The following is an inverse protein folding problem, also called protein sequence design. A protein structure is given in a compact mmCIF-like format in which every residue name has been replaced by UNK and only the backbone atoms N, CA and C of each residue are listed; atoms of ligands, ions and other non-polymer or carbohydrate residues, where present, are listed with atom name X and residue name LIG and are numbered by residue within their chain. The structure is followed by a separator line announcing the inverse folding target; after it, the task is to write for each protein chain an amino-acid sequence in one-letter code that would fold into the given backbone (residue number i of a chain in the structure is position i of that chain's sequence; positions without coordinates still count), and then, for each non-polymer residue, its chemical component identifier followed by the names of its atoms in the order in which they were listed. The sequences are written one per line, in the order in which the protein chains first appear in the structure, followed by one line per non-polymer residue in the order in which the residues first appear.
data_IF_936435259714
#
_entry.id   IF_936435259714
#
_cell.length_a   1.000
_cell.length_b   1.000
_cell.length_c   1.000
_cell.angle_alpha   90.00
_cell.angle_beta   90.00
_cell.angle_gamma   90.00
#
_symmetry.space_group_name_H-M   'P 1'
#
loop_
_entity.id
_entity.type
_entity.pdbx_description
1 polymer ?
#
# COMPACT_ATOMS: atom_id res chain seq x y z
N UNK A 1 32.53 8.78 -45.79
CA UNK A 1 31.84 8.97 -45.64
C UNK A 1 30.61 8.54 -44.59
N UNK A 2 30.67 10.20 -44.01
CA UNK A 2 30.00 9.76 -42.68
C UNK A 2 28.46 9.92 -42.60
N UNK A 3 27.89 8.79 -42.83
CA UNK A 3 25.95 8.46 -42.59
C UNK A 3 25.75 7.98 -41.11
N UNK A 4 26.20 9.27 -40.56
CA UNK A 4 25.16 9.32 -39.48
C UNK A 4 24.38 10.42 -39.40
N UNK A 5 23.01 10.13 -39.49
CA UNK A 5 21.97 11.13 -39.71
C UNK A 5 21.84 11.79 -38.45
N UNK A 6 22.16 13.24 -38.43
CA UNK A 6 21.43 13.97 -37.19
C UNK A 6 19.89 14.06 -36.83
N UNK A 7 20.03 12.91 -36.07
CA UNK A 7 18.51 12.20 -35.27
C UNK A 7 18.19 14.15 -34.59
N UNK A 8 17.21 14.33 -35.11
CA UNK A 8 16.80 16.06 -35.05
C UNK A 8 16.11 15.97 -33.28
N UNK A 9 17.12 16.55 -32.58
CA UNK A 9 16.94 16.95 -31.15
C UNK A 9 15.63 17.58 -31.30
N UNK A 10 15.05 18.42 -32.29
CA UNK A 10 13.82 18.71 -32.29
C UNK A 10 12.45 17.95 -32.49
N UNK A 11 13.04 16.49 -32.63
CA UNK A 11 11.67 15.78 -32.53
C UNK A 11 11.95 14.96 -30.87
N UNK A 12 12.71 14.85 -30.38
CA UNK A 12 12.37 14.50 -29.19
C UNK A 12 12.38 15.15 -27.86
N UNK A 13 12.02 16.48 -28.11
CA UNK A 13 11.95 17.67 -27.65
C UNK A 13 10.21 17.60 -27.60
N UNK A 14 9.53 17.64 -28.55
CA UNK A 14 8.29 17.66 -29.55
C UNK A 14 7.57 16.45 -28.46
N UNK A 15 8.30 15.20 -28.29
CA UNK A 15 7.34 14.45 -27.82
C UNK A 15 7.27 14.64 -26.52
N UNK A 16 8.30 15.25 -25.86
CA UNK A 16 8.07 15.34 -24.23
C UNK A 16 7.08 17.05 -23.92
N UNK A 17 6.95 17.82 -24.86
CA UNK A 17 6.14 19.31 -24.99
C UNK A 17 4.67 18.85 -24.54
N UNK A 18 3.67 18.01 -24.60
CA UNK A 18 2.71 17.47 -24.61
C UNK A 18 2.50 17.11 -22.83
N UNK A 19 3.44 17.51 -22.15
CA UNK A 19 2.85 16.70 -20.82
C UNK A 19 2.88 18.54 -20.01
N UNK A 20 1.99 19.17 -20.35
CA UNK A 20 1.37 20.18 -19.20
C UNK A 20 1.51 19.82 -17.30
N UNK A 21 2.32 20.49 -17.28
CA UNK A 21 2.93 20.22 -16.02
C UNK A 21 2.25 20.50 -14.75
N UNK A 22 1.59 20.40 -14.16
CA UNK A 22 1.19 21.28 -12.94
C UNK A 22 1.97 21.60 -12.31
N UNK A 23 2.34 22.77 -11.90
CA UNK A 23 3.68 23.38 -11.19
C UNK A 23 3.17 22.73 -9.81
N UNK A 24 4.88 21.93 -9.02
CA UNK A 24 4.29 21.12 -8.15
C UNK A 24 3.86 22.00 -6.88
N UNK A 25 2.77 21.98 -6.40
CA UNK A 25 2.04 22.23 -5.03
C UNK A 25 3.10 22.23 -4.09
N UNK A 26 3.65 23.21 -3.31
CA UNK A 26 3.70 22.43 -1.65
C UNK A 26 2.87 21.79 -1.20
N UNK A 27 3.35 20.44 -0.46
CA UNK A 27 2.37 19.53 0.44
C UNK A 27 2.12 20.12 1.46
N UNK A 28 0.91 19.66 1.79
CA UNK A 28 0.01 20.46 3.20
C UNK A 28 1.59 19.94 4.57
N UNK A 29 1.47 20.83 5.19
CA UNK A 29 2.08 19.92 6.52
C UNK A 29 1.58 18.55 7.15
N UNK A 30 2.58 17.66 7.72
CA UNK A 30 1.45 16.65 8.11
C UNK A 30 1.26 16.61 9.22
N UNK A 31 0.24 16.45 9.75
CA UNK A 31 -0.32 16.49 10.97
C UNK A 31 0.09 15.61 11.69
N UNK A 32 1.27 15.44 12.20
CA UNK A 32 2.36 14.73 13.19
C UNK A 32 1.75 14.27 14.18
N UNK A 33 1.14 14.77 15.06
CA UNK A 33 0.24 14.73 16.44
C UNK A 33 -0.59 14.40 16.57
N UNK A 34 -1.74 14.23 15.58
CA UNK A 34 -3.27 13.65 15.21
C UNK A 34 -2.68 11.94 14.39
N UNK A 35 -1.63 12.35 13.67
CA UNK A 35 -1.48 10.94 13.28
C UNK A 35 -0.75 10.08 14.49
N UNK A 36 0.08 10.77 15.41
CA UNK A 36 0.37 10.44 16.46
C UNK A 36 -0.08 9.93 17.42
N UNK A 37 -1.02 10.38 17.62
CA UNK A 37 -2.53 9.71 18.56
C UNK A 37 -3.23 9.03 18.47
N UNK A 38 -3.51 8.90 17.20
CA UNK A 38 -4.76 8.27 16.46
C UNK A 38 -4.23 6.89 15.89
N UNK A 39 -2.71 6.62 16.00
CA UNK A 39 -1.49 5.31 15.10
C UNK A 39 -1.87 4.73 17.34
N UNK A 40 -1.61 5.49 18.05
CA UNK A 40 -1.32 4.60 19.58
C UNK A 40 -3.09 4.23 19.84
N UNK A 41 -3.93 4.71 19.42
CA UNK A 41 -5.77 4.43 19.96
C UNK A 41 -5.64 3.40 19.48
N UNK A 42 -5.48 3.34 17.75
CA UNK A 42 -5.38 2.39 17.13
C UNK A 42 -4.82 0.96 17.24
N UNK A 43 -3.25 0.93 18.10
CA UNK A 43 -2.67 0.16 18.72
C UNK A 43 -3.25 -0.84 19.87
N UNK A 44 -3.48 0.21 20.52
CA UNK A 44 -4.12 0.08 22.24
C UNK A 44 -5.01 -0.59 22.13
N UNK A 45 -6.61 -0.52 20.94
CA UNK A 45 -7.43 -1.19 20.69
C UNK A 45 -7.22 -2.70 19.87
N UNK A 46 -6.08 -2.76 18.73
CA UNK A 46 -5.59 -3.74 18.27
C UNK A 46 -5.21 -4.84 18.92
N UNK A 47 -4.08 -4.62 19.69
CA UNK A 47 -2.88 -5.41 20.15
C UNK A 47 -2.99 -5.50 21.92
N UNK A 48 -2.67 -3.70 22.14
CA UNK A 48 -2.54 -3.69 23.97
C UNK A 48 -3.50 -4.05 24.69
N UNK A 49 -4.58 -3.76 24.80
CA UNK A 49 -6.11 -4.12 25.23
C UNK A 49 -6.56 -5.31 25.54
N UNK A 50 -6.27 -6.44 23.79
CA UNK A 50 -6.83 -7.73 24.11
C UNK A 50 -5.77 -8.50 24.31
N UNK A 51 -4.06 -8.02 24.76
CA UNK A 51 -3.37 -8.67 25.28
C UNK A 51 -3.30 -8.69 26.78
N UNK A 52 -3.60 -7.49 27.31
CA UNK A 52 -4.01 -7.24 28.63
C UNK A 52 -4.85 -8.39 28.99
N UNK A 53 -6.27 -8.35 28.32
CA UNK A 53 -7.74 -9.09 28.95
C UNK A 53 -7.76 -10.66 28.34
N UNK A 54 -6.81 -10.95 27.24
CA UNK A 54 -6.32 -12.15 27.24
C UNK A 54 -7.38 -12.84 25.79
N UNK A 55 -7.46 -11.86 25.12
CA UNK A 55 -8.57 -11.56 24.02
C UNK A 55 -7.44 -12.17 22.62
N UNK A 56 -6.53 -12.19 22.75
CA UNK A 56 -5.10 -12.51 21.64
C UNK A 56 -5.61 -13.01 20.49
N UNK A 57 -5.64 -13.17 19.53
CA UNK A 57 -6.15 -13.81 18.19
C UNK A 57 -5.81 -14.85 18.34
N UNK A 58 -5.85 -16.10 17.71
CA UNK A 58 -5.01 -17.36 17.59
C UNK A 58 -3.58 -17.16 16.55
N UNK A 59 -4.30 -16.43 15.62
CA UNK A 59 -2.45 -16.25 14.91
C UNK A 59 -1.43 -15.41 15.86
N UNK A 60 -1.68 -14.46 16.57
CA UNK A 60 -0.81 -14.20 17.70
C UNK A 60 -0.50 -14.59 18.89
N UNK A 61 -1.50 -15.52 19.20
CA UNK A 61 -0.74 -16.63 20.36
C UNK A 61 0.12 -17.47 19.45
N UNK A 62 -0.10 -18.16 18.27
CA UNK A 62 0.73 -18.62 17.54
C UNK A 62 2.53 -18.07 17.63
N UNK A 63 2.03 -17.02 17.07
CA UNK A 63 3.45 -15.73 16.22
C UNK A 63 4.52 -15.51 17.75
N UNK A 64 3.85 -15.24 18.88
CA UNK A 64 4.11 -15.47 20.18
C UNK A 64 4.75 -16.38 20.64
N UNK A 65 4.23 -17.72 19.99
CA UNK A 65 4.57 -19.13 20.62
C UNK A 65 6.07 -19.31 20.01
N UNK A 66 5.67 -19.25 18.77
CA UNK A 66 7.17 -19.01 17.73
C UNK A 66 8.22 -18.41 18.09
N UNK A 67 7.96 -16.95 18.79
CA UNK A 67 9.00 -15.81 18.58
C UNK A 67 9.61 -16.76 19.92
N UNK A 68 8.80 -17.03 20.70
CA UNK A 68 9.49 -17.54 21.76
C UNK A 68 10.16 -18.96 21.99
N UNK A 69 9.90 -19.98 21.12
CA UNK A 69 10.21 -21.46 20.89
C UNK A 69 11.59 -20.95 20.39
N UNK A 70 11.80 -20.07 19.14
CA UNK A 70 13.03 -19.93 18.49
C UNK A 70 13.90 -19.67 19.51
N UNK A 71 14.14 -19.14 20.78
CA UNK A 71 15.05 -19.16 21.47
C UNK A 71 15.60 -20.02 22.38
N UNK A 72 14.85 -21.26 22.12
CA UNK A 72 15.21 -22.80 22.76
C UNK A 72 16.30 -23.30 21.27
N UNK A 73 16.70 -22.70 20.85
CA UNK A 73 17.90 -23.24 19.25
C UNK A 73 16.85 -23.49 18.18
N UNK A 74 15.76 -23.55 18.04
CA UNK A 74 14.78 -23.55 17.01
C UNK A 74 15.34 -22.54 15.84
N UNK A 75 15.25 -23.59 14.23
CA UNK A 75 15.32 -22.82 13.40
C UNK A 75 14.33 -22.48 12.85
N UNK A 76 13.80 -21.55 12.17
CA UNK A 76 12.56 -20.85 11.28
C UNK A 76 12.62 -21.42 10.00
N UNK A 77 10.71 -22.22 9.94
CA UNK A 77 10.58 -22.98 8.68
C UNK A 77 11.47 -24.17 9.10
N UNK A 78 12.25 -24.31 9.28
CA UNK A 78 12.68 -26.07 9.95
C UNK A 78 11.98 -26.77 10.77
N UNK A 79 12.12 -26.34 12.19
CA UNK A 79 11.93 -26.65 12.72
C UNK A 79 10.22 -25.96 13.39
N UNK A 80 9.82 -24.73 12.78
CA UNK A 80 8.73 -24.09 12.98
C UNK A 80 8.27 -23.64 11.85
N UNK A 81 6.81 -24.12 11.82
CA UNK A 81 5.52 -23.95 10.36
C UNK A 81 4.98 -22.16 10.68
N UNK A 82 5.95 -21.75 10.04
CA UNK A 82 5.14 -20.04 10.05
C UNK A 82 4.97 -19.70 8.23
N UNK A 83 3.71 -18.68 7.76
CA UNK A 83 3.38 -18.24 6.61
C UNK A 83 3.40 -16.92 6.71
N UNK A 84 4.17 -16.18 7.37
CA UNK A 84 4.59 -14.81 7.40
C UNK A 84 6.23 -14.75 7.19
N UNK A 85 6.89 -13.41 6.98
CA UNK A 85 8.13 -13.40 6.15
C UNK A 85 8.88 -13.26 7.43
N UNK A 86 10.49 -13.52 6.98
CA UNK A 86 11.33 -13.84 7.72
C UNK A 86 11.91 -12.78 8.82
N UNK A 87 11.63 -11.08 8.57
CA UNK A 87 11.60 -10.12 9.30
C UNK A 87 10.50 -10.10 10.71
N UNK A 88 9.33 -10.71 10.18
CA UNK A 88 8.57 -10.62 11.27
C UNK A 88 9.15 -12.04 12.30
N UNK A 89 9.49 -12.75 12.01
CA UNK A 89 10.10 -13.82 13.11
C UNK A 89 10.98 -13.33 13.65
N UNK A 90 12.25 -12.61 12.97
CA UNK A 90 13.00 -11.87 14.05
C UNK A 90 12.81 -11.07 14.66
N UNK A 91 11.16 -10.38 14.53
CA UNK A 91 10.86 -9.36 15.67
C UNK A 91 10.16 -10.27 16.81
N UNK A 92 9.44 -11.13 16.17
CA UNK A 92 8.94 -12.33 16.99
C UNK A 92 10.07 -12.76 17.94
N UNK A 93 11.52 -13.32 17.50
CA UNK A 93 12.14 -13.74 18.42
C UNK A 93 12.94 -12.32 19.12
N UNK A 94 13.31 -11.33 18.51
CA UNK A 94 13.52 -10.42 19.54
C UNK A 94 13.20 -9.91 20.60
N UNK A 95 11.72 -9.80 20.42
CA UNK A 95 10.62 -9.35 21.72
C UNK A 95 10.04 -10.58 22.69
N UNK A 96 10.53 -12.08 22.44
CA UNK A 96 10.52 -13.10 22.89
C UNK A 96 8.76 -13.61 23.39
N UNK A 97 7.57 -12.95 22.57
CA UNK A 97 6.41 -13.34 22.40
C UNK A 97 6.26 -12.11 23.82
N UNK A 98 6.57 -10.81 24.15
CA UNK A 98 6.17 -10.15 24.62
C UNK A 98 5.42 -9.27 24.42
N UNK A 99 4.67 -7.76 25.18
CA UNK A 99 3.64 -6.91 24.74
C UNK A 99 4.87 -5.86 23.97
N UNK A 100 6.07 -5.72 24.04
CA UNK A 100 7.20 -5.07 23.32
C UNK A 100 6.09 -5.13 22.06
N UNK A 101 6.22 -5.94 21.19
CA UNK A 101 5.86 -6.12 20.47
C UNK A 101 4.54 -5.33 19.34
N UNK A 102 3.75 -4.45 20.61
CA UNK A 102 3.13 -3.62 20.42
C UNK A 102 3.75 -2.20 20.08
N UNK A 103 4.88 -1.77 20.59
CA UNK A 103 5.32 -0.57 20.35
C UNK A 103 5.86 -0.93 18.65
N UNK A 104 6.40 -1.87 18.42
CA UNK A 104 7.16 -1.44 16.81
C UNK A 104 5.68 -2.00 16.04
N UNK A 105 4.38 -2.20 16.44
CA UNK A 105 3.53 -1.83 15.62
C UNK A 105 2.77 -0.89 15.95
N UNK A 106 2.88 -0.26 17.10
CA UNK A 106 2.47 1.28 16.88
C UNK A 106 3.41 2.62 15.92
N UNK A 107 5.04 2.26 16.18
CA UNK A 107 5.92 2.93 15.33
C UNK A 107 5.49 2.88 13.88
N UNK A 108 5.22 1.26 13.17
CA UNK A 108 4.86 1.04 12.09
C UNK A 108 3.59 1.28 11.73
N UNK A 109 2.41 1.32 12.43
CA UNK A 109 1.17 2.40 12.33
C UNK A 109 1.42 3.74 12.40
N UNK A 110 2.10 4.26 12.67
CA UNK A 110 2.45 5.77 13.04
C UNK A 110 3.06 6.14 11.48
N UNK A 111 4.06 5.48 10.73
CA UNK A 111 4.76 5.34 9.75
C UNK A 111 4.08 5.29 8.72
N UNK A 112 3.09 4.27 8.98
CA UNK A 112 1.66 3.96 7.75
C UNK A 112 0.69 5.15 7.04
N UNK A 113 0.53 5.72 8.48
CA UNK A 113 -0.32 6.84 8.59
C UNK A 113 0.51 8.43 8.20
N UNK A 114 1.69 8.62 8.21
CA UNK A 114 2.59 9.48 7.56
C UNK A 114 2.25 9.29 5.71
N UNK A 115 2.96 8.31 5.67
CA UNK A 115 3.25 7.84 4.00
C UNK A 115 1.54 8.03 3.44
N UNK A 116 0.80 7.01 4.15
CA UNK A 116 -0.29 7.20 3.42
C UNK A 116 -1.00 8.78 3.45
N UNK A 117 -1.12 9.59 4.34
CA UNK A 117 -1.22 10.94 4.30
C UNK A 117 -0.41 12.03 2.88
N UNK A 118 0.55 11.34 2.90
CA UNK A 118 1.79 12.15 1.68
C UNK A 118 1.10 11.82 0.56
N UNK A 119 0.41 10.62 0.30
CA UNK A 119 0.22 9.77 -0.96
C UNK A 119 -1.00 10.69 -1.28
N UNK A 120 -2.30 10.70 0.03
CA UNK A 120 -3.01 11.41 -0.59
C UNK A 120 -3.06 12.98 -0.65
N UNK A 121 -2.35 13.53 0.00
CA UNK A 121 -2.27 15.19 -0.10
C UNK A 121 -1.27 15.23 -1.81
N UNK A 122 -0.65 14.55 -1.94
CA UNK A 122 -0.18 14.70 -3.45
C UNK A 122 -1.38 14.29 -4.34
N UNK A 123 -2.04 13.20 -4.38
CA UNK A 123 -3.24 12.54 -5.43
C UNK A 123 -4.28 13.83 -5.45
N UNK A 124 -4.99 14.05 -4.37
CA UNK A 124 -5.91 14.64 -4.40
C UNK A 124 -5.78 15.93 -4.33
N UNK A 125 -4.79 16.71 -3.26
CA UNK A 125 -4.61 18.10 -2.93
C UNK A 125 -5.38 18.67 -1.99
N UNK A 126 -6.34 17.76 -1.26
CA UNK A 126 -6.76 18.23 -0.01
C UNK A 126 -6.83 17.70 0.86
N UNK A 127 -6.07 18.42 2.25
CA UNK A 127 -5.23 18.27 3.33
C UNK A 127 -6.51 17.42 3.91
N UNK A 128 -7.80 17.83 4.26
CA UNK A 128 -8.76 17.16 5.13
C UNK A 128 -8.95 16.21 4.82
N UNK A 129 -9.56 15.75 3.06
CA UNK A 129 -9.21 14.74 2.80
C UNK A 129 -7.92 13.44 2.99
N UNK A 130 -7.17 13.95 2.90
CA UNK A 130 -5.89 12.92 3.23
C UNK A 130 -6.37 12.46 4.73
N UNK A 131 -6.49 13.69 5.83
CA UNK A 131 -6.59 13.23 7.42
C UNK A 131 -7.75 12.59 7.50
N UNK A 132 -8.61 12.41 7.01
CA UNK A 132 -10.22 11.71 6.85
C UNK A 132 -9.68 10.20 6.24
N UNK A 133 -8.69 9.94 4.90
CA UNK A 133 -8.11 8.64 4.75
C UNK A 133 -7.39 8.21 5.80
N UNK A 134 -6.55 9.12 6.87
CA UNK A 134 -5.59 8.12 7.47
C UNK A 134 -6.32 7.99 8.86
N UNK A 135 -7.73 8.45 9.25
CA UNK A 135 -7.97 8.25 9.93
C UNK A 135 -9.23 7.05 10.05
N UNK A 136 -9.66 7.15 9.25
CA UNK A 136 -10.22 5.52 7.99
C UNK A 136 -9.23 4.15 8.44
N UNK A 137 -7.93 4.69 7.67
CA UNK A 137 -7.14 3.71 8.01
C UNK A 137 -7.08 3.18 9.53
N UNK A 138 -6.66 4.22 10.40
CA UNK A 138 -6.19 3.29 11.64
C UNK A 138 -8.10 3.27 12.26
N UNK A 139 -9.74 3.62 12.34
CA UNK A 139 -10.44 2.68 12.26
C UNK A 139 -10.54 1.43 11.87
N UNK A 140 -10.06 0.77 10.62
CA UNK A 140 -10.23 -0.52 9.65
C UNK A 140 -8.92 -0.98 10.72
N UNK A 141 -7.69 -0.68 11.10
CA UNK A 141 -7.44 -1.45 11.56
C UNK A 141 -7.83 -1.84 13.23
N UNK A 142 -8.19 -1.00 13.69
CA UNK A 142 -8.75 -1.45 15.14
C UNK A 142 -9.84 -2.14 15.18
N UNK A 143 -10.66 -1.84 13.87
CA UNK A 143 -12.07 -2.84 13.97
C UNK A 143 -11.79 -4.41 13.35
N UNK A 144 -10.28 -4.44 12.11
CA UNK A 144 -10.11 -5.74 11.38
C UNK A 144 -9.38 -6.50 12.37
N UNK A 145 -7.88 -5.49 12.76
CA UNK A 145 -6.87 -6.44 13.53
C UNK A 145 -7.31 -6.45 15.23
N UNK A 146 -8.26 -6.69 15.59
CA UNK A 146 -8.72 -6.99 16.98
C UNK A 146 -7.40 -8.22 17.36
N UNK A 147 -6.90 -8.35 18.11
CA UNK A 147 -6.04 -9.59 18.30
C UNK A 147 -4.96 -9.28 18.57
N UNK A 148 -4.30 -8.37 17.34
CA UNK A 148 -3.29 -8.16 17.26
C UNK A 148 -2.34 -9.37 16.37
N UNK A 149 -0.81 -8.69 16.33
CA UNK A 149 -0.11 -10.20 16.00
C UNK A 149 -0.24 -10.00 14.12
N UNK A 150 -0.64 -9.06 13.37
CA UNK A 150 -0.44 -9.43 12.30
C UNK A 150 0.12 -8.42 11.62
N UNK A 151 1.43 -9.54 10.63
CA UNK A 151 2.37 -9.41 10.13
C UNK A 151 2.44 -8.08 9.02
N UNK A 152 1.07 -8.27 8.09
CA UNK A 152 0.49 -7.15 7.67
C UNK A 152 0.98 -5.92 7.89
N UNK A 153 0.48 -5.66 9.43
CA UNK A 153 0.64 -3.95 9.97
C UNK A 153 2.11 -3.65 10.00
N UNK A 154 3.00 -4.49 10.14
CA UNK A 154 4.49 -4.47 10.38
C UNK A 154 4.89 -3.96 9.07
N UNK A 155 3.95 -4.53 7.57
CA UNK A 155 4.27 -4.20 6.08
C UNK A 155 3.70 -2.92 5.41
N UNK A 156 2.90 -2.36 6.49
CA UNK A 156 2.00 -1.24 5.65
C UNK A 156 2.82 0.31 5.33
N UNK A 157 3.71 0.68 6.49
CA UNK A 157 4.72 1.75 6.52
C UNK A 157 5.03 1.38 4.76
N UNK A 158 6.06 0.64 4.76
CA UNK A 158 6.25 0.09 3.08
C UNK A 158 5.64 0.29 1.97
N UNK A 159 4.05 -0.21 2.49
CA UNK A 159 3.28 -0.35 0.93
C UNK A 159 3.10 0.90 1.01
N UNK A 160 2.67 2.03 2.28
CA UNK A 160 2.34 3.44 1.72
C UNK A 160 3.54 3.81 1.37
N UNK A 161 4.33 4.03 1.43
CA UNK A 161 5.95 4.45 1.35
C UNK A 161 6.03 4.52 -0.12
N UNK A 162 5.76 2.94 -1.05
CA UNK A 162 5.99 2.65 -2.26
C UNK A 162 4.69 3.83 -2.49
N UNK A 163 3.55 3.63 -2.13
CA UNK A 163 2.44 4.13 -3.04
C UNK A 163 2.73 5.76 -2.85
N UNK A 164 3.29 6.37 -2.01
CA UNK A 164 3.66 7.76 -2.01
C UNK A 164 4.35 8.74 -3.08
N UNK A 165 5.51 6.96 -3.39
CA UNK A 165 6.01 7.67 -4.67
C UNK A 165 5.49 7.52 -5.97
N UNK A 166 4.47 6.30 -6.26
CA UNK A 166 3.54 5.99 -6.78
C UNK A 166 2.76 6.93 -7.70
N UNK A 167 2.05 7.79 -6.26
CA UNK A 167 0.93 8.91 -5.97
C UNK A 167 2.09 10.19 -6.39
N UNK A 168 3.40 10.01 -6.15
CA UNK A 168 3.82 11.26 -6.66
C UNK A 168 4.07 11.60 -8.20
N UNK A 169 4.77 10.36 -8.32
CA UNK A 169 4.60 10.02 -9.74
C UNK A 169 3.25 10.10 -10.98
N UNK A 170 2.48 9.90 -10.47
CA UNK A 170 1.07 9.79 -10.78
C UNK A 170 0.36 11.31 -11.51
N UNK A 171 0.99 12.28 -10.38
CA UNK A 171 0.69 13.65 -10.33
C UNK A 171 1.74 14.61 -10.88
N UNK A 172 2.68 14.23 -11.30
CA UNK A 172 3.91 14.36 -11.51
C UNK A 172 5.03 13.48 -12.26
N UNK A 173 4.30 13.25 -13.57
CA UNK A 173 4.85 12.14 -14.59
C UNK A 173 6.27 12.71 -14.70
N UNK A 174 6.77 13.92 -14.82
CA UNK A 174 8.25 14.44 -15.13
C UNK A 174 9.11 13.64 -13.99
N UNK A 175 8.74 13.25 -12.73
CA UNK A 175 9.43 12.95 -11.77
C UNK A 175 9.20 11.59 -11.62
N UNK A 176 9.90 11.03 -12.36
CA UNK A 176 10.10 9.47 -12.47
C UNK A 176 11.20 8.46 -11.46
N UNK A 177 11.95 9.75 -10.80
CA UNK A 177 12.68 9.03 -9.88
C UNK A 177 12.01 8.65 -8.41
N UNK A 178 12.76 7.29 -8.15
CA UNK A 178 12.30 6.20 -6.93
C UNK A 178 12.14 5.39 -7.19
N UNK A 179 11.98 4.39 -8.40
CA UNK A 179 10.97 3.14 -8.89
C UNK A 179 12.02 2.33 -8.51
N UNK A 180 13.80 2.68 -7.93
CA UNK A 180 14.44 1.25 -7.24
C UNK A 180 13.71 1.44 -5.93
N UNK A 181 13.64 2.53 -5.17
CA UNK A 181 12.96 2.76 -3.61
C UNK A 181 11.78 2.01 -3.78
N UNK A 182 11.15 2.10 -4.62
CA UNK A 182 9.54 1.45 -4.37
C UNK A 182 9.57 -0.28 -4.12
N UNK A 183 10.64 -0.90 -5.41
CA UNK A 183 10.85 -2.18 -5.18
C UNK A 183 11.78 -2.27 -3.91
N UNK A 184 12.96 -1.58 -3.35
CA UNK A 184 13.35 -1.96 -1.90
C UNK A 184 12.11 -1.73 -0.82
N UNK A 185 11.41 -0.99 -0.78
CA UNK A 185 10.25 -0.83 -0.13
C UNK A 185 9.28 -2.33 0.23
N UNK A 186 9.06 -2.36 -1.14
CA UNK A 186 7.94 -3.69 -1.19
C UNK A 186 9.11 -5.17 -1.46
N UNK A 187 10.29 -5.17 -1.18
CA UNK A 187 11.10 -6.18 -0.31
C UNK A 187 10.80 -6.02 0.91
N UNK A 188 11.43 -5.17 1.19
CA UNK A 188 11.14 -5.20 2.83
C UNK A 188 9.54 -5.62 3.37
N UNK A 189 9.07 -4.95 2.95
CA UNK A 189 7.45 -5.27 3.04
C UNK A 189 7.33 -7.02 2.99
N UNK A 190 7.65 -7.25 1.93
CA UNK A 190 7.66 -8.87 1.75
C UNK A 190 7.97 -9.85 2.94
N UNK A 191 9.14 -9.46 3.04
CA UNK A 191 9.93 -9.68 4.56
C UNK A 191 8.88 -9.63 5.48
N UNK A 192 7.93 -9.38 5.63
CA UNK A 192 6.95 -9.11 7.04
C UNK A 192 5.98 -9.77 6.52
N UNK A 193 4.91 -9.53 5.06
CA UNK A 193 3.83 -10.27 5.12
C UNK A 193 4.07 -10.49 3.35
N UNK A 194 4.47 -11.59 2.74
CA UNK A 194 4.83 -11.99 1.78
C UNK A 194 3.15 -11.70 0.41
N UNK A 195 2.18 -12.91 0.92
CA UNK A 195 1.40 -12.88 -0.07
C UNK A 195 0.42 -11.19 -0.56
N UNK A 196 0.07 -10.64 0.87
CA UNK A 196 -0.11 -9.00 0.80
C UNK A 196 0.56 -8.36 -0.23
N UNK A 197 1.81 -8.57 0.56
CA UNK A 197 2.65 -7.35 -0.59
C UNK A 197 2.88 -7.89 -1.59
N UNK A 198 2.55 -8.89 -2.33
CA UNK A 198 2.81 -9.70 -3.53
C UNK A 198 1.48 -8.83 -4.00
N UNK A 199 0.64 -9.21 -3.85
CA UNK A 199 -1.00 -8.57 -4.74
C UNK A 199 -0.70 -7.00 -4.36
N UNK A 200 -0.25 -6.49 -3.36
CA UNK A 200 -0.37 -4.75 -3.20
C UNK A 200 0.78 -4.41 -4.52
N UNK A 201 2.30 -5.04 -4.49
CA UNK A 201 2.89 -4.69 -5.76
C UNK A 201 2.51 -4.89 -7.70
N UNK A 202 1.39 -5.76 -7.48
CA UNK A 202 0.85 -6.47 -8.24
C UNK A 202 0.24 -5.33 -9.15
N UNK A 203 -0.87 -4.80 -7.91
CA UNK A 203 -1.76 -3.52 -8.08
C UNK A 203 -0.96 -2.11 -8.19
N UNK A 204 0.08 -1.69 -7.72
CA UNK A 204 0.80 -0.69 -8.17
C UNK A 204 1.66 -0.70 -9.49
N UNK A 205 1.99 -2.16 -9.75
CA UNK A 205 2.26 -2.49 -10.97
C UNK A 205 1.42 -2.06 -12.33
N UNK A 206 0.25 -3.12 -12.05
CA UNK A 206 -0.71 -2.77 -12.79
C UNK A 206 -1.31 -1.18 -13.13
N UNK A 207 -1.29 -0.49 -12.27
CA UNK A 207 -2.09 0.95 -12.17
C UNK A 207 -0.85 1.87 -12.62
N UNK A 208 0.85 1.59 -12.64
CA UNK A 208 2.00 2.62 -13.23
C UNK A 208 1.57 2.00 -15.10
N UNK A 209 1.53 0.98 -14.92
CA UNK A 209 1.32 0.38 -16.87
C UNK A 209 0.28 0.53 -17.18
N UNK A 210 -1.36 0.39 -16.66
CA UNK A 210 -2.31 1.12 -16.92
C UNK A 210 -2.30 2.49 -17.34
N UNK A 211 -1.98 3.58 -16.14
CA UNK A 211 -1.82 4.82 -16.37
C UNK A 211 -0.87 5.03 -17.97
N UNK A 212 -0.14 4.47 -18.22
CA UNK A 212 1.24 5.02 -18.88
C UNK A 212 0.57 4.35 -20.57
N UNK A 213 -0.15 3.50 -20.32
CA UNK A 213 -0.59 2.69 -21.41
C UNK A 213 -1.80 3.66 -21.78
N UNK A 214 -2.69 4.55 -21.00
CA UNK A 214 -3.43 5.30 -21.02
C UNK A 214 -2.98 6.68 -21.90
N UNK A 215 -1.60 6.63 -21.83
CA UNK A 215 -0.67 8.08 -22.23
C UNK A 215 -0.20 7.97 -23.33
N UNK A 216 0.24 6.32 -23.57
CA UNK A 216 0.75 5.69 -25.70
C UNK A 216 1.74 6.08 -24.82
N UNK A 217 2.58 5.84 -23.16
CA UNK A 217 4.30 5.60 -23.25
C UNK A 217 3.95 4.10 -22.68
N UNK A 218 3.38 3.20 -23.01
CA UNK A 218 3.84 2.08 -22.53
C UNK A 218 4.96 1.34 -22.25
N UNK A 219 6.09 1.36 -23.15
CA UNK A 219 7.69 1.48 -22.85
C UNK A 219 8.19 2.11 -21.66
N UNK A 220 7.38 3.44 -21.03
CA UNK A 220 7.87 3.96 -20.20
C UNK A 220 7.73 3.39 -18.85
N UNK A 221 5.99 3.14 -18.94
CA UNK A 221 5.52 1.82 -17.66
C UNK A 221 6.41 0.72 -17.38
N UNK A 222 6.82 -0.21 -18.51
CA UNK A 222 7.76 -0.92 -18.31
C UNK A 222 9.07 -0.85 -17.65
N UNK A 223 9.81 0.41 -18.17
CA UNK A 223 11.01 0.84 -17.36
C UNK A 223 10.73 1.06 -16.01
N UNK A 224 9.80 1.54 -15.55
CA UNK A 224 9.51 1.90 -14.16
C UNK A 224 9.22 0.43 -13.46
N UNK A 225 8.75 -0.62 -13.73
CA UNK A 225 8.39 -1.77 -13.57
C UNK A 225 9.46 -2.47 -13.36
N UNK A 226 10.76 -2.54 -14.24
CA UNK A 226 11.89 -3.20 -13.87
C UNK A 226 12.54 -2.38 -12.90
N UNK A 227 12.76 -1.10 -12.98
CA UNK A 227 13.45 -0.30 -12.01
C UNK A 227 13.00 -0.67 -10.78
N UNK A 228 11.57 -0.66 -10.36
CA UNK A 228 11.03 -1.86 -9.03
C UNK A 228 11.37 -3.08 -8.62
N UNK A 229 11.25 -3.72 -10.09
CA UNK A 229 12.10 -5.08 -9.26
C UNK A 229 13.62 -5.37 -9.40
N UNK A 230 14.26 -4.51 -10.17
CA UNK A 230 15.96 -4.31 -9.64
C UNK A 230 16.06 -3.97 -8.02
N UNK A 231 15.57 -2.95 -7.57
CA UNK A 231 15.25 -2.37 -6.34
C UNK A 231 14.72 -3.54 -5.51
N UNK A 232 13.68 -4.40 -5.33
CA UNK A 232 13.37 -5.41 -4.96
C UNK A 232 14.12 -6.71 -4.56
N UNK A 233 15.08 -6.64 -5.83
CA UNK A 233 16.17 -7.77 -5.74
C UNK A 233 17.19 -7.46 -5.12
N UNK A 234 17.32 -6.14 -4.87
CA UNK A 234 18.75 -5.79 -4.08
C UNK A 234 18.51 -5.72 -2.16
N UNK A 235 17.53 -5.80 -2.01
CA UNK A 235 17.27 -5.92 -1.16
C UNK A 235 17.04 -7.71 -0.45
N UNK A 236 15.81 -8.50 -1.73
CA UNK A 236 15.07 -9.80 -1.55
C UNK A 236 16.46 -10.86 -1.40
N UNK A 237 17.70 -10.55 -2.32
CA UNK A 237 18.59 -11.78 -2.32
C UNK A 237 19.57 -11.78 -0.91
N UNK A 238 20.16 -10.08 -0.27
CA UNK A 238 20.71 -10.29 1.01
C UNK A 238 19.91 -10.61 2.19
N UNK A 239 18.64 -10.68 2.37
CA UNK A 239 17.92 -10.68 3.31
C UNK A 239 17.15 -12.37 3.19
N UNK A 240 16.94 -12.63 1.58
CA UNK A 240 16.64 -13.92 1.63
C UNK A 240 17.78 -15.34 1.27
N UNK A 241 19.28 -14.55 1.88
CA UNK A 241 20.01 -15.34 1.97
C UNK A 241 20.02 -16.29 3.11
N UNK A 242 19.91 -15.66 3.81
CA UNK A 242 19.35 -16.35 5.26
C UNK A 242 19.19 -17.59 5.02
N UNK A 243 17.89 -17.87 4.20
CA UNK A 243 17.27 -19.41 4.68
C UNK A 243 18.04 -20.63 3.49
N UNK A 244 18.76 -19.36 2.60
CA UNK A 244 19.65 -20.25 1.94
C UNK A 244 20.65 -21.38 2.42
N UNK A 245 21.51 -20.12 2.94
CA UNK A 245 22.57 -20.43 4.22
C UNK A 245 22.44 -21.54 5.10
N UNK A 246 20.90 -21.43 5.90
CA UNK A 246 20.38 -22.53 6.84
C UNK A 246 20.13 -23.94 6.16
N UNK A 247 19.93 -24.04 4.32
CA UNK A 247 18.91 -25.03 4.13
C UNK A 247 17.84 -25.13 4.14
N UNK A 248 17.01 -23.95 4.78
CA UNK A 248 15.38 -23.70 4.65
C UNK A 248 14.87 -23.04 3.93
N UNK A 249 15.09 -22.44 2.38
CA UNK A 249 14.90 -22.13 1.27
C UNK A 249 13.90 -22.82 0.42
N UNK A 250 13.79 -24.27 0.77
CA UNK A 250 12.28 -24.99 0.28
C UNK A 250 11.49 -24.59 1.14
N UNK A 251 11.64 -24.76 2.11
CA UNK A 251 10.41 -24.75 3.31
C UNK A 251 9.97 -23.35 3.81
N UNK A 252 10.58 -22.49 3.66
CA UNK A 252 10.31 -20.91 3.52
C UNK A 252 9.29 -21.07 1.98
N UNK A 253 9.89 -20.88 1.24
CA UNK A 253 9.02 -21.02 -0.13
C UNK A 253 7.55 -21.12 -0.01
N UNK A 254 7.43 -22.77 0.46
CA UNK A 254 6.29 -23.83 0.41
C UNK A 254 5.75 -23.25 1.52
N UNK A 255 6.05 -22.96 3.13
CA UNK A 255 5.09 -22.65 3.85
C UNK A 255 4.49 -20.83 3.34
N UNK A 256 5.30 -20.22 3.07
CA UNK A 256 5.23 -18.89 2.49
C UNK A 256 4.36 -18.50 1.75
N UNK A 257 3.60 -19.48 0.66
CA UNK A 257 3.06 -20.10 -0.25
C UNK A 257 1.86 -20.65 0.31
N UNK A 258 2.03 -21.39 1.07
CA UNK A 258 0.68 -22.21 1.44
C UNK A 258 -0.54 -21.41 1.44
N UNK A 259 -0.90 -20.54 1.84
CA UNK A 259 -2.34 -19.92 1.85
C UNK A 259 -2.78 -19.80 0.57
N UNK A 260 -2.10 -19.81 -0.72
CA UNK A 260 -2.36 -19.80 -2.08
C UNK A 260 -2.34 -21.26 -2.61
N UNK A 261 -0.96 -22.08 -1.52
CA UNK A 261 -1.45 -23.13 -2.72
C UNK A 261 -2.84 -24.43 -1.98
N UNK A 262 -3.51 -23.87 -0.93
CA UNK A 262 -4.28 -24.59 -0.14
C UNK A 262 -5.72 -23.93 -0.83
N UNK A 263 -5.44 -22.97 -1.61
CA UNK A 263 -6.43 -22.53 -2.64
C UNK A 263 -7.69 -23.48 -3.63
N UNK A 264 -8.78 -23.90 -3.24
CA UNK A 264 -9.75 -24.74 -4.12
C UNK A 264 -10.94 -24.82 -4.52
N UNK A 265 -11.55 -24.89 -5.40
CA UNK A 265 -12.77 -24.80 -5.74
C UNK A 265 -13.58 -25.53 -5.77
N UNK A 266 -13.26 -26.95 -5.70
CA UNK A 266 -13.87 -28.05 -6.13
C UNK A 266 -13.78 -29.24 -4.70
N UNK A 267 -12.58 -28.79 -4.03
CA UNK A 267 -12.65 -29.92 -2.73
C UNK A 267 -12.18 -29.33 -1.48
N UNK A 268 -12.88 -27.73 -1.49
CA UNK A 268 -12.99 -27.20 -0.63
C UNK A 268 -14.92 -27.27 -0.02
N UNK A 269 -14.74 -28.32 1.41
CA UNK A 269 -15.91 -28.38 2.36
C UNK A 269 -16.14 -27.12 2.94
N UNK A 270 -15.35 -25.89 3.01
CA UNK A 270 -15.94 -24.75 3.60
C UNK A 270 -16.46 -23.50 2.45
N UNK A 271 -16.07 -24.02 1.56
CA UNK A 271 -16.30 -22.77 0.16
C UNK A 271 -17.61 -22.25 0.74
N UNK A 272 -19.13 -22.46 0.61
CA UNK A 272 -20.04 -21.81 0.98
C UNK A 272 -20.24 -20.95 2.04
N UNK A 273 -19.50 -21.71 3.08
CA UNK A 273 -19.80 -20.82 4.22
C UNK A 273 -18.60 -19.66 4.64
N UNK A 274 -17.33 -19.73 4.21
CA UNK A 274 -16.16 -18.85 3.38
C UNK A 274 -17.40 -17.88 2.70
N UNK A 275 -18.04 -18.12 1.72
CA UNK A 275 -18.34 -17.14 0.50
C UNK A 275 -19.16 -16.24 1.10
N UNK A 276 -20.47 -16.42 2.05
CA UNK A 276 -21.22 -16.35 2.83
C UNK A 276 -20.78 -15.54 3.88
N UNK A 277 -19.43 -15.94 4.59
CA UNK A 277 -19.46 -15.05 5.50
C UNK A 277 -18.36 -13.72 5.19
N UNK A 278 -17.42 -13.70 4.40
CA UNK A 278 -16.68 -12.81 3.41
C UNK A 278 -17.17 -11.92 2.93
N UNK A 279 -18.46 -12.64 2.02
CA UNK A 279 -19.17 -11.49 1.23
C UNK A 279 -20.04 -10.48 2.26
N UNK A 280 -20.53 -10.96 2.96
CA UNK A 280 -21.26 -10.07 4.19
C UNK A 280 -20.43 -9.47 4.59
N UNK A 281 -19.48 -9.61 5.20
CA UNK A 281 -18.59 -8.93 5.71
C UNK A 281 -18.23 -7.69 4.64
N UNK A 282 -17.57 -8.62 3.78
CA UNK A 282 -17.62 -7.06 2.65
C UNK A 282 -18.41 -6.09 2.17
N UNK A 283 -19.52 -6.45 2.21
CA UNK A 283 -21.03 -5.72 2.38
C UNK A 283 -21.14 -4.86 3.37
N UNK A 284 -20.78 -5.35 4.57
CA UNK A 284 -21.34 -4.09 5.74
C UNK A 284 -20.12 -3.14 5.97
N UNK A 285 -18.60 -3.28 5.12
CA UNK A 285 -17.44 -2.47 5.28
C UNK A 285 -17.41 -1.42 4.22
N UNK A 286 -18.63 -1.84 3.34
CA UNK A 286 -18.98 -0.81 2.14
C UNK A 286 -18.38 -1.27 0.46
N UNK A 287 -17.81 -2.65 0.97
CA UNK A 287 -16.40 -2.46 0.25
C UNK A 287 -17.06 -2.99 -1.26
N UNK A 288 -17.99 -3.24 -0.98
CA UNK A 288 -18.86 -3.65 -2.95
C UNK A 288 -19.16 -2.36 -3.53
N UNK A 289 -19.98 -1.36 -2.58
CA UNK A 289 -20.32 0.28 -3.05
C UNK A 289 -18.80 0.55 -3.48
N UNK A 290 -17.57 0.23 -2.80
CA UNK A 290 -16.34 1.28 -3.44
C UNK A 290 -15.64 0.39 -4.71
N UNK A 291 -16.04 -0.72 -4.77
CA UNK A 291 -15.74 -1.75 -5.81
C UNK A 291 -16.58 -1.11 -7.15
N UNK A 292 -17.54 -0.90 -7.30
CA UNK A 292 -18.31 -0.20 -7.98
C UNK A 292 -18.35 0.93 -8.48
N UNK A 293 -17.96 1.62 -7.61
CA UNK A 293 -17.26 2.85 -7.50
C UNK A 293 -15.96 3.06 -8.17
N UNK A 294 -15.36 2.18 -7.81
CA UNK A 294 -13.83 2.13 -8.74
C UNK A 294 -13.67 1.67 -9.99
N UNK A 295 -14.73 0.79 -10.05
CA UNK A 295 -14.41 0.15 -11.37
C UNK A 295 -15.86 1.14 -12.79
N UNK A 296 -16.70 1.92 -12.16
CA UNK A 296 -17.30 2.83 -13.16
C UNK A 296 -17.85 3.87 -13.26
N UNK A 297 -17.28 4.37 -12.21
CA UNK A 297 -17.34 6.42 -11.61
C UNK A 297 -16.59 6.84 -12.31
N UNK A 298 -16.33 7.43 -13.43
CA UNK A 298 -15.69 8.54 -14.24
C UNK A 298 -14.83 9.36 -13.31
N UNK A 299 -13.23 8.74 -13.83
CA UNK A 299 -12.09 9.51 -12.91
C UNK A 299 -10.66 10.05 -13.62
N UNK A 300 -10.30 10.98 -13.08
CA UNK A 300 -9.34 11.36 -13.87
C UNK A 300 -7.85 10.63 -13.98
N UNK A 301 -7.52 10.53 -15.15
CA UNK A 301 -6.76 9.61 -15.91
C UNK A 301 -5.84 9.11 -14.78
N UNK A 302 -5.39 10.01 -14.11
CA UNK A 302 -4.32 9.38 -13.14
C UNK A 302 -4.81 8.25 -11.89
N UNK A 303 -5.83 8.76 -11.41
CA UNK A 303 -6.75 7.57 -10.25
C UNK A 303 -7.49 6.54 -11.34
N UNK A 304 -7.88 6.92 -12.68
CA UNK A 304 -8.70 5.65 -13.14
C UNK A 304 -8.08 4.35 -13.00
N UNK A 305 -6.76 4.57 -13.86
CA UNK A 305 -5.99 2.70 -13.89
C UNK A 305 -5.23 2.41 -12.00
N UNK A 306 -5.00 3.07 -11.64
CA UNK A 306 -5.02 2.83 -10.31
C UNK A 306 -6.66 2.38 -9.02
N UNK A 307 -7.48 3.05 -9.43
CA UNK A 307 -8.97 2.33 -9.13
C UNK A 307 -9.11 1.00 -9.47
N UNK A 308 -9.09 0.73 -10.71
CA UNK A 308 -9.42 -0.39 -11.61
C UNK A 308 -8.30 -1.52 -11.11
N UNK A 309 -7.00 -1.16 -10.60
CA UNK A 309 -5.94 -2.49 -9.82
C UNK A 309 -6.33 -2.63 -8.81
N UNK A 310 -6.97 -1.14 -7.80
CA UNK A 310 -7.30 -1.39 -6.45
C UNK A 310 -8.61 -2.24 -6.23
N UNK A 311 -9.45 -2.02 -7.38
CA UNK A 311 -10.32 -2.94 -7.64
C UNK A 311 -10.17 -4.32 -7.61
N UNK A 312 -9.64 -5.01 -8.39
CA UNK A 312 -8.46 -5.96 -8.38
C UNK A 312 -8.23 -6.54 -7.01
N UNK A 313 -7.50 -5.83 -6.78
CA UNK A 313 -6.65 -6.42 -5.42
C UNK A 313 -7.67 -6.74 -4.08
N UNK A 314 -8.73 -6.07 -3.96
CA UNK A 314 -10.17 -6.33 -3.40
C UNK A 314 -10.78 -7.55 -3.30
N UNK A 315 -10.90 -7.74 -5.19
CA UNK A 315 -11.72 -9.14 -5.50
C UNK A 315 -10.14 -10.27 -5.08
N UNK A 316 -9.08 -9.90 -5.66
CA UNK A 316 -8.04 -11.00 -5.16
C UNK A 316 -8.04 -11.67 -3.60
N UNK A 317 -8.20 -10.45 -2.78
CA UNK A 317 -7.71 -10.69 -1.68
C UNK A 317 -8.94 -11.15 -0.83
N UNK A 318 -10.15 -10.88 -1.44
CA UNK A 318 -11.51 -11.82 -1.34
C UNK A 318 -11.72 -13.63 -1.85
N UNK A 319 -11.13 -13.37 -3.11
CA UNK A 319 -11.15 -14.63 -3.61
C UNK A 319 -10.37 -15.31 -2.60
N UNK A 320 -8.68 -15.48 -2.32
CA UNK A 320 -8.02 -15.99 -1.61
C UNK A 320 -8.13 -16.54 -0.34
N UNK A 321 -9.39 -15.81 0.24
CA UNK A 321 -10.36 -15.48 1.55
C UNK A 321 -11.41 -16.58 1.46
N UNK A 322 -11.88 -16.55 0.07
CA UNK A 322 -13.22 -17.57 0.21
C UNK A 322 -13.04 -19.12 -0.52
N UNK A 323 -11.81 -19.14 -1.45
CA UNK A 323 -11.24 -20.28 -1.82
C UNK A 323 -10.49 -21.16 -1.00
N UNK A 324 -9.96 -20.50 0.16
CA UNK A 324 -8.81 -21.09 1.39
C UNK A 324 -9.91 -22.56 1.60
N UNK A 325 -8.67 -23.71 2.10
CA UNK A 325 -9.44 -24.43 2.78
C UNK A 325 -10.19 -24.33 4.24
N UNK A 326 -9.43 -23.12 4.48
CA UNK A 326 -9.41 -23.04 5.91
C UNK A 326 -10.51 -22.60 6.97
N UNK A 327 -11.08 -22.87 7.95
CA UNK A 327 -12.33 -22.58 8.68
C UNK A 327 -12.40 -21.33 8.83
N UNK A 328 -13.25 -20.63 9.01
CA UNK A 328 -14.31 -19.14 9.03
C UNK A 328 -12.86 -18.76 9.58
N UNK A 329 -12.18 -17.23 9.06
CA UNK A 329 -11.61 -16.61 10.74
C UNK A 329 -11.60 -15.22 10.17
N UNK A 330 -12.72 -14.28 10.89
CA UNK A 330 -12.46 -12.88 10.68
C UNK A 330 -11.40 -11.93 10.71
N UNK A 331 -10.51 -12.62 11.68
CA UNK A 331 -8.97 -11.93 11.43
C UNK A 331 -8.27 -11.92 10.22
N UNK A 332 -8.31 -12.62 9.20
CA UNK A 332 -8.02 -12.50 7.83
C UNK A 332 -8.35 -11.46 6.91
N UNK A 333 -9.47 -10.68 7.27
CA UNK A 333 -10.03 -9.81 6.56
C UNK A 333 -9.05 -8.33 6.79
N UNK A 334 -7.80 -8.43 7.44
CA UNK A 334 -6.72 -7.42 7.46
C UNK A 334 -6.21 -7.34 6.09
N UNK A 335 -6.45 -8.66 5.74
CA UNK A 335 -5.60 -8.43 4.19
C UNK A 335 -6.60 -7.37 2.99
N UNK A 336 -7.12 -7.27 3.32
CA UNK A 336 -8.66 -6.22 2.33
C UNK A 336 -7.95 -4.96 2.51
N UNK A 337 -7.06 -4.38 3.94
CA UNK A 337 -6.82 -2.55 4.53
C UNK A 337 -6.29 -2.38 3.62
N UNK A 338 -5.03 -2.57 2.99
CA UNK A 338 -4.23 -1.87 1.79
C UNK A 338 -5.07 -1.22 0.90
N UNK A 339 -6.00 -2.15 0.51
CA UNK A 339 -6.64 -2.41 -1.33
C UNK A 339 -7.84 -1.41 -0.83
N UNK A 340 -8.86 -1.38 0.30
CA UNK A 340 -10.17 -0.43 0.63
C UNK A 340 -9.57 0.56 0.80
N UNK A 341 -8.27 1.28 1.42
CA UNK A 341 -7.70 2.72 1.19
C UNK A 341 -7.48 3.04 0.39
N UNK A 342 -6.38 2.29 -0.12
CA UNK A 342 -6.48 2.66 -1.88
C UNK A 342 -7.70 2.74 -2.92
N UNK A 343 -8.54 1.95 -2.74
CA UNK A 343 -9.94 2.71 -3.45
C UNK A 343 -10.51 3.44 -2.61
N UNK A 344 -10.35 3.99 -1.78
CA UNK A 344 -11.06 5.37 -0.91
C UNK A 344 -10.29 6.29 -1.62
N UNK A 345 -9.09 6.51 -1.41
CA UNK A 345 -7.92 7.46 -1.87
C UNK A 345 -8.44 7.93 -3.28
N UNK A 346 -8.56 6.83 -4.00
CA UNK A 346 -8.89 6.83 -6.00
C UNK A 346 -10.05 7.42 -5.48
N UNK A 347 -10.76 7.20 -4.87
CA UNK A 347 -12.05 7.88 -4.58
C UNK A 347 -12.64 8.73 -4.16
N UNK A 348 -11.76 9.59 -3.83
CA UNK A 348 -11.86 11.18 -3.92
C UNK A 348 -11.74 11.96 -4.82
N UNK A 349 -12.66 12.83 -5.24
CA UNK A 349 -13.33 14.05 -6.03
C UNK A 349 -11.66 15.09 -5.97
N UNK A 350 -10.76 15.36 -6.84
CA UNK A 350 -10.04 16.47 -6.96
C UNK A 350 -10.94 17.63 -7.10
N UNK A 351 -10.51 18.89 -5.84
CA UNK A 351 -11.22 19.90 -6.42
C UNK A 351 -10.38 20.70 -7.27
N UNK A 352 -11.16 20.67 -8.35
CA UNK A 352 -10.60 21.34 -9.74
C UNK A 352 -10.95 22.77 -9.46
N UNK A 353 -11.93 23.27 -8.34
CA UNK A 353 -12.57 24.68 -8.62
C UNK A 353 -12.18 25.60 -7.29
N UNK A 354 -10.87 25.60 -6.88
CA UNK A 354 -9.75 26.03 -5.89
C UNK A 354 -8.76 27.13 -7.05
N UNK A 355 -8.20 26.22 -7.40
CA UNK A 355 -6.78 26.39 -8.39
C UNK A 355 -7.15 27.48 -9.43
N UNK A 356 -8.69 27.41 -9.85
CA UNK A 356 -8.37 28.26 -11.74
C UNK A 356 -9.07 29.72 -10.51
N UNK A 357 -9.76 29.88 -9.51
CA UNK A 357 -10.53 30.66 -9.06
C UNK A 357 -9.78 31.67 -8.48
N UNK A 358 -8.83 31.08 -7.52
CA UNK A 358 -7.63 31.64 -6.87
C UNK A 358 -6.62 32.45 -7.88
N UNK A 359 -6.20 32.05 -8.84
CA UNK A 359 -5.40 32.47 -9.59
C UNK A 359 -6.00 33.85 -10.72
N UNK A 360 -7.43 33.31 -11.04
CA UNK A 360 -8.39 34.27 -11.48
C UNK A 360 -8.73 35.53 -10.59
N UNK A 361 -8.55 35.30 -9.70
CA UNK A 361 -9.01 36.55 -8.47
C UNK A 361 -7.38 37.14 -8.37
N UNK A 362 -6.05 36.07 -8.38
CA UNK A 362 -5.05 36.94 -8.47
C UNK A 362 -4.42 37.59 -9.43
N UNK A 363 -5.27 37.44 -10.79
CA UNK A 363 -5.16 38.34 -12.47
C UNK A 363 -5.85 39.71 -12.24
N UNK A 364 -6.92 39.13 -12.22
CA UNK A 364 -8.11 40.19 -12.11
C UNK A 364 -7.64 41.42 -10.59
N UNK A 365 -7.17 41.30 -9.32
CA UNK A 365 -6.16 41.79 -8.69
C UNK A 365 -4.85 42.71 -9.22
N UNK A 366 -3.85 41.95 -9.59
CA UNK A 366 -2.43 42.15 -10.57
C UNK A 366 -3.30 43.03 -11.31
N UNK A 367 -4.14 42.88 -12.49
CA UNK A 367 -4.88 43.98 -13.69
C UNK A 367 -5.46 45.18 -13.26
N UNK A 368 -6.28 44.99 -11.60
CA UNK A 368 -7.19 46.12 -11.58
C UNK A 368 -5.66 47.29 -10.78
N UNK A 369 -4.70 46.98 -9.94
CA UNK A 369 -3.87 47.22 -10.18
C UNK A 369 -3.03 47.77 -10.69
N UNK A 370 -2.29 47.47 -12.16
CA UNK A 370 -1.43 47.87 -13.61
C UNK A 370 -2.77 48.81 -13.75
N UNK A 371 -3.80 48.54 -13.45
CA UNK A 371 -5.00 50.06 -13.96
C UNK A 371 -4.84 51.05 -13.36
N UNK A 372 -4.88 51.03 -11.82
CA UNK A 372 -4.94 52.58 -10.84
C UNK A 372 -3.16 52.99 -11.34
N UNK A 373 -2.49 52.18 -11.48
CA UNK A 373 -1.05 52.73 -11.45
C UNK A 373 -1.06 53.43 -13.13
N UNK A 374 -1.54 53.20 -14.05
CA UNK A 374 -1.81 53.86 -15.40
C UNK A 374 -2.66 54.91 -15.55
N UNK A 375 -3.62 55.06 -14.66
CA UNK A 375 -4.48 56.30 -14.51
C UNK A 375 -3.64 57.80 -13.36
N UNK A 376 -2.48 57.33 -13.30
CA UNK A 376 -1.50 58.57 -12.61
C UNK A 376 -0.46 58.59 -12.93
N UNK A 377 0.15 58.20 -14.60
CA UNK A 377 0.75 58.81 -15.64
C UNK A 377 0.00 59.28 -16.53
#
# INVERSE_FOLDING_TARGET
MNVYGKIDEKQEESHYQDWSVPEKREGAPIPFFSILLWSLVATAISIALPFIFGLVSPQQTQDLYTGWALHQNGQMYTDYFGTEGLLYYVLAYLFRGSILIALVEWLALFGAGVFLFKAADTLVGQEKEAKRLVFILYLLVAGLAFGGGYALLLALPFLFYSLSIVTNYLAFPKDDKGFVRVGMSLALAFFFAPIPTALFAAVLALGIIGFNLGKGHFVHGLYQFFASALGFSLLFYPLGYYTVWTGSFGDAISQTLYPVNTLSLFSNSHLLENAAFYCLLAIGLGSLGLLFAGLFQSKPAKQYALSIAASLGVLLSLGILILSKEPINGTRLVVIIPFLVLLLLTGIKEDVSEGGSRRRRRREKQTSFLKEISIYH
#
